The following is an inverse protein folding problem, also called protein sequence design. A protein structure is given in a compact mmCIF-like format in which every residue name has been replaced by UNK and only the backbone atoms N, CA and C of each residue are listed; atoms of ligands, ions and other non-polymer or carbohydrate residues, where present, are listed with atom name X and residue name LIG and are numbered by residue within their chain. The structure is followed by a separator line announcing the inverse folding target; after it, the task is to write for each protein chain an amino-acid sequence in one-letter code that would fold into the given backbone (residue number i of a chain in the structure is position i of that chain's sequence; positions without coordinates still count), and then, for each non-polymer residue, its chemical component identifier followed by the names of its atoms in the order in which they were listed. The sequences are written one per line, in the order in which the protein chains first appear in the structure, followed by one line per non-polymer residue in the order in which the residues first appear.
data_IF_938021739697
#
_entry.id   IF_938021739697
#
_cell.length_a   1.000
_cell.length_b   1.000
_cell.length_c   1.000
_cell.angle_alpha   90.00
_cell.angle_beta   90.00
_cell.angle_gamma   90.00
#
_symmetry.space_group_name_H-M   'P 1'
#
loop_
_entity.id
_entity.type
_entity.pdbx_description
1 polymer ?
#
# COMPACT_ATOMS: atom_id res chain seq x y z
N UNK A 1 -0.81 -13.10 9.54
CA UNK A 1 0.38 -12.09 10.27
C UNK A 1 1.56 -11.86 9.36
N UNK A 2 1.74 -10.95 8.75
CA UNK A 2 3.19 -10.56 8.21
C UNK A 2 4.58 -10.07 9.15
N UNK A 3 5.43 -10.83 9.17
CA UNK A 3 6.70 -10.65 9.72
C UNK A 3 7.87 -9.90 8.91
N UNK A 4 8.19 -8.59 9.69
CA UNK A 4 8.90 -7.83 8.69
C UNK A 4 10.16 -8.10 8.62
N UNK A 5 10.73 -8.47 7.18
CA UNK A 5 12.29 -9.05 7.16
C UNK A 5 13.34 -8.36 7.31
N UNK A 6 13.10 -6.86 7.96
CA UNK A 6 14.34 -6.16 8.61
C UNK A 6 14.10 -6.10 10.40
N UNK A 7 13.50 -6.51 10.72
CA UNK A 7 13.31 -7.02 12.24
C UNK A 7 12.50 -7.63 13.34
N UNK A 8 11.78 -8.50 12.14
CA UNK A 8 10.94 -9.64 12.67
C UNK A 8 9.73 -9.59 13.84
N UNK A 9 9.16 -8.23 13.39
CA UNK A 9 7.95 -7.76 14.13
C UNK A 9 7.03 -7.37 13.06
N UNK A 10 5.90 -7.58 13.90
CA UNK A 10 4.80 -7.66 13.09
C UNK A 10 4.42 -6.36 12.32
N UNK A 11 3.36 -6.68 10.86
CA UNK A 11 3.14 -5.38 9.75
C UNK A 11 1.66 -5.93 10.35
N UNK A 12 1.57 -4.85 9.79
CA UNK A 12 -0.27 -4.05 9.56
C UNK A 12 -0.19 -3.28 8.00
N UNK A 13 -1.28 -3.92 7.41
CA UNK A 13 -2.04 -3.57 6.65
C UNK A 13 -2.31 -2.40 6.15
N UNK A 14 -2.03 -1.53 5.58
CA UNK A 14 -2.31 -0.67 4.60
C UNK A 14 -2.06 -0.03 3.58
N UNK A 15 -1.91 1.69 3.30
CA UNK A 15 -1.66 2.15 1.48
C UNK A 15 -1.44 3.37 2.03
N UNK A 16 -0.81 3.98 0.86
CA UNK A 16 -0.47 5.20 1.03
C UNK A 16 -1.27 6.16 -0.08
N UNK A 17 -1.62 7.18 0.54
CA UNK A 17 -2.68 8.14 -0.53
C UNK A 17 -1.93 8.51 -1.13
N UNK A 18 -1.37 9.13 -2.68
CA UNK A 18 -0.95 9.79 -3.25
C UNK A 18 -1.57 11.08 -3.27
N UNK A 19 -1.16 12.44 -2.66
CA UNK A 19 -1.64 13.79 -2.50
C UNK A 19 -0.78 14.49 -3.53
N UNK A 20 -0.81 15.44 -3.93
CA UNK A 20 -0.24 16.40 -5.24
C UNK A 20 0.70 17.65 -4.02
N UNK A 21 0.53 17.43 -2.55
CA UNK A 21 1.68 18.04 -2.12
C UNK A 21 3.14 17.58 -2.26
N UNK A 22 4.26 18.78 -1.83
CA UNK A 22 5.50 18.19 -1.73
C UNK A 22 5.58 17.71 -0.51
N UNK A 23 4.73 17.10 0.32
CA UNK A 23 4.56 16.68 1.50
C UNK A 23 5.22 14.95 1.57
N UNK A 24 5.04 14.47 2.68
CA UNK A 24 5.96 13.19 2.63
C UNK A 24 4.66 12.46 2.50
N UNK A 25 3.89 11.25 1.56
CA UNK A 25 2.91 10.85 1.90
C UNK A 25 2.52 10.37 2.77
N UNK A 26 1.47 10.19 3.53
CA UNK A 26 1.02 9.82 4.68
C UNK A 26 0.35 8.10 4.58
N UNK A 27 1.18 7.06 5.67
CA UNK A 27 0.48 6.04 6.10
C UNK A 27 -0.79 6.02 6.05
N UNK A 28 -2.05 5.25 5.73
CA UNK A 28 -2.84 4.56 6.29
C UNK A 28 -3.26 3.64 6.34
N UNK A 29 -3.89 2.98 7.76
CA UNK A 29 -3.74 1.83 8.00
C UNK A 29 -4.92 1.40 7.72
N UNK A 30 -5.27 0.34 7.41
CA UNK A 30 -6.24 -0.46 6.93
C UNK A 30 -6.24 -0.58 5.82
N UNK A 31 -7.48 -1.68 5.10
CA UNK A 31 -7.50 -1.52 3.47
C UNK A 31 -8.33 -0.89 3.17
N UNK A 32 -8.29 0.18 1.79
CA UNK A 32 -9.46 0.78 1.44
C UNK A 32 -11.10 0.21 0.84
N UNK A 33 -11.99 1.24 2.00
CA UNK A 33 -13.13 0.43 1.52
C UNK A 33 -13.35 0.93 0.11
N UNK A 34 -13.57 0.06 -0.59
CA UNK A 34 -14.06 -0.39 -1.81
C UNK A 34 -13.76 0.86 -2.79
N UNK A 35 -12.54 1.62 -3.15
CA UNK A 35 -12.35 2.23 -4.21
C UNK A 35 -11.99 1.83 -5.65
N UNK A 36 -12.71 1.06 -6.31
CA UNK A 36 -13.00 0.46 -7.68
C UNK A 36 -13.44 1.60 -8.43
N UNK A 37 -13.23 2.95 -7.85
CA UNK A 37 -13.77 4.35 -8.57
C UNK A 37 -12.73 5.42 -9.25
N UNK A 38 -12.35 5.58 -10.71
CA UNK A 38 -12.12 6.67 -10.84
C UNK A 38 -10.82 7.20 -11.62
N UNK A 39 -9.93 5.67 -12.14
CA UNK A 39 -8.41 6.11 -12.71
C UNK A 39 -8.63 5.77 -13.96
N UNK A 40 -8.34 6.94 -14.76
CA UNK A 40 -8.69 6.16 -16.14
C UNK A 40 -7.43 5.70 -16.66
N UNK A 41 -7.84 4.17 -16.77
CA UNK A 41 -7.12 3.61 -17.22
C UNK A 41 -6.67 3.43 -18.77
N UNK A 42 -6.18 3.32 -19.76
CA UNK A 42 -5.74 3.22 -20.54
C UNK A 42 -6.18 1.90 -21.38
N UNK A 43 -6.65 2.25 -22.22
CA UNK A 43 -7.81 1.15 -22.51
C UNK A 43 -6.92 -0.42 -22.81
N UNK A 44 -6.00 0.00 -23.27
CA UNK A 44 -4.51 -1.19 -23.14
C UNK A 44 -3.94 -1.88 -21.98
N UNK A 45 -4.00 -1.14 -20.65
CA UNK A 45 -3.69 -1.31 -19.68
C UNK A 45 -3.77 -2.83 -18.72
N UNK A 46 -3.21 -3.80 -18.35
CA UNK A 46 -3.28 -4.40 -17.32
C UNK A 46 -3.35 -3.47 -15.81
N UNK A 47 -4.17 -3.50 -15.07
CA UNK A 47 -3.81 -3.06 -13.97
C UNK A 47 -4.61 -4.17 -13.01
N UNK A 48 -2.96 -4.21 -11.94
CA UNK A 48 -2.91 -5.55 -11.04
C UNK A 48 -2.98 -4.42 -9.21
N UNK A 49 -4.54 -5.24 -8.95
CA UNK A 49 -4.27 -4.31 -7.32
C UNK A 49 -3.02 -4.49 -6.55
N UNK A 50 -2.38 -4.05 -5.91
CA UNK A 50 -1.35 -3.56 -5.29
C UNK A 50 -1.70 -3.87 -3.44
N UNK A 51 -0.97 -4.55 -3.02
CA UNK A 51 -1.60 -4.78 -1.50
C UNK A 51 -0.16 -3.74 -0.83
N UNK A 52 -0.26 -3.13 0.51
CA UNK A 52 0.71 -2.64 1.33
C UNK A 52 1.25 -3.25 2.29
N UNK A 53 2.07 -3.60 3.39
CA UNK A 53 2.13 -4.10 4.43
C UNK A 53 3.53 -2.94 5.06
N UNK A 54 3.12 -1.98 6.91
CA UNK A 54 3.90 -1.46 7.17
C UNK A 54 4.35 -2.05 8.35
N UNK A 55 5.50 -2.28 8.40
CA UNK A 55 6.10 -2.41 10.02
C UNK A 55 5.89 -1.56 11.21
N UNK A 56 5.01 -2.09 12.08
CA UNK A 56 4.59 -1.39 13.10
C UNK A 56 5.87 -1.09 14.10
N UNK A 57 6.73 -1.86 13.92
CA UNK A 57 8.05 -1.51 14.86
C UNK A 57 9.13 -0.47 14.08
N UNK A 58 9.53 -0.78 12.50
CA UNK A 58 10.66 0.01 12.30
C UNK A 58 10.36 0.54 10.85
N UNK A 59 9.26 0.57 10.64
CA UNK A 59 8.77 1.56 9.27
C UNK A 59 8.72 1.45 8.16
N UNK A 60 9.17 0.21 7.88
CA UNK A 60 9.85 -1.14 6.73
C UNK A 60 8.13 -1.32 6.30
N UNK A 61 8.40 -0.38 4.97
CA UNK A 61 7.08 -1.17 3.96
C UNK A 61 7.01 -1.86 2.71
N UNK A 62 6.61 -2.90 2.31
CA UNK A 62 6.60 -3.59 0.99
C UNK A 62 5.13 -4.05 0.53
N UNK A 63 5.38 -3.83 -0.80
CA UNK A 63 4.23 -3.96 -2.37
C UNK A 63 4.32 -5.48 -2.56
N UNK A 64 2.79 -5.62 -2.33
CA UNK A 64 2.68 -6.97 -3.30
C UNK A 64 1.76 -6.42 -4.62
N UNK A 65 2.16 -7.00 -5.69
CA UNK A 65 1.04 -7.20 -6.72
C UNK A 65 0.93 -8.44 -7.75
N UNK A 66 0.04 -9.46 -6.78
CA UNK A 66 -0.43 -10.77 -7.33
C UNK A 66 -1.23 -10.89 -8.47
N UNK A 67 -0.77 -11.33 -9.21
CA UNK A 67 -1.51 -11.65 -10.39
C UNK A 67 -2.53 -13.23 -10.05
#
# INVERSE_FOLDING_TARGET
MKTCPKCQSDMEAGYIREDFSNERHPWISGVPANSWLGRTIAKSSRVIPMTAYRCTKCGFVEFYAQD
#
